data_IF_298705750823
#
_entry.id   IF_298705750823
#
_cell.length_a   1.000
_cell.length_b   1.000
_cell.length_c   1.000
_cell.angle_alpha   90.00
_cell.angle_beta   90.00
_cell.angle_gamma   90.00
#
_symmetry.space_group_name_H-M   'P 1'
#
loop_
_entity.id
_entity.type
_entity.pdbx_description
1 polymer ?
#
# COMPACT_ATOMS: atom_id res chain seq x y z
N UNK A 1 62.63 11.34 30.84
CA UNK A 1 61.65 11.93 31.25
C UNK A 1 60.66 11.68 29.90
N UNK A 2 59.59 10.52 30.17
CA UNK A 2 58.89 10.18 29.16
C UNK A 2 57.62 10.78 29.04
N UNK A 3 57.05 11.96 28.52
CA UNK A 3 55.83 12.37 28.73
C UNK A 3 54.42 11.78 27.59
N UNK A 4 53.87 10.93 28.18
CA UNK A 4 52.83 10.38 28.45
C UNK A 4 51.42 11.52 27.34
N UNK A 5 51.31 11.31 26.17
CA UNK A 5 50.09 12.28 25.61
C UNK A 5 48.52 11.71 25.54
N UNK A 6 48.06 11.81 26.74
CA UNK A 6 46.64 11.26 27.19
C UNK A 6 45.47 11.36 25.78
N UNK A 7 45.55 10.33 25.05
CA UNK A 7 44.26 10.47 24.12
C UNK A 7 43.11 10.44 24.63
N UNK A 8 42.51 11.78 24.72
CA UNK A 8 40.90 11.85 25.11
C UNK A 8 39.92 11.28 23.71
N UNK A 9 39.57 10.11 24.44
CA UNK A 9 38.40 9.95 23.59
C UNK A 9 37.56 10.88 23.61
N UNK A 10 37.14 11.88 22.41
CA UNK A 10 35.85 12.18 22.73
C UNK A 10 34.90 11.41 22.03
N UNK A 11 34.12 10.79 23.15
CA UNK A 11 33.02 10.01 22.96
C UNK A 11 31.64 11.42 22.41
N UNK A 12 31.68 11.72 21.42
CA UNK A 12 30.34 12.61 20.69
C UNK A 12 29.06 11.70 21.48
N UNK A 13 28.67 12.22 22.47
CA UNK A 13 27.66 11.99 22.81
C UNK A 13 26.48 12.23 22.26
N UNK A 14 25.82 10.78 21.20
CA UNK A 14 25.13 10.99 19.94
C UNK A 14 23.45 11.35 20.70
N UNK A 15 23.82 12.70 21.25
CA UNK A 15 22.19 13.12 21.91
C UNK A 15 21.56 13.02 20.15
N UNK A 16 20.97 12.21 19.81
CA UNK A 16 19.24 11.86 18.71
C UNK A 16 18.54 12.45 19.43
N UNK A 17 18.69 14.47 19.38
CA UNK A 17 17.71 14.88 19.69
C UNK A 17 17.18 14.42 18.40
N UNK A 18 16.09 14.10 18.14
CA UNK A 18 14.92 13.57 16.98
C UNK A 18 14.71 15.14 16.97
N UNK A 19 14.81 15.78 15.83
CA UNK A 19 14.50 16.55 15.00
C UNK A 19 12.91 16.09 14.92
N UNK A 20 12.39 15.74 15.84
CA UNK A 20 10.76 15.32 15.05
C UNK A 20 10.52 15.87 14.08
N UNK A 21 9.88 15.49 13.02
CA UNK A 21 9.55 16.03 11.67
C UNK A 21 8.68 17.04 11.76
N UNK A 22 9.05 17.84 11.51
CA UNK A 22 7.95 19.17 11.89
C UNK A 22 6.86 19.27 11.03
N UNK A 23 6.81 18.08 9.90
CA UNK A 23 6.27 18.11 8.91
C UNK A 23 5.15 16.71 8.62
N UNK A 24 4.09 16.42 8.47
CA UNK A 24 3.20 15.57 7.78
C UNK A 24 3.73 14.52 7.37
N UNK A 25 3.46 13.43 7.75
CA UNK A 25 4.04 12.04 7.24
C UNK A 25 3.03 10.47 7.09
N UNK A 26 2.94 10.28 6.17
CA UNK A 26 2.63 8.58 6.65
C UNK A 26 2.61 7.73 7.47
N UNK A 27 2.22 7.09 8.20
CA UNK A 27 2.44 6.47 9.40
C UNK A 27 2.18 5.11 9.49
N UNK A 28 1.25 4.22 8.63
CA UNK A 28 1.17 2.78 8.19
C UNK A 28 -0.29 2.37 7.50
N UNK A 29 -0.18 1.10 6.87
CA UNK A 29 -1.37 0.67 6.26
C UNK A 29 -2.02 -0.29 6.94
N UNK A 30 -3.26 -0.70 7.13
CA UNK A 30 -3.29 -1.61 7.76
C UNK A 30 -4.55 -3.00 6.59
N UNK A 31 -4.39 -3.61 6.29
CA UNK A 31 -3.20 -4.79 6.81
C UNK A 31 -2.32 -4.07 5.88
N UNK A 32 -0.99 -4.27 6.11
CA UNK A 32 0.36 -3.99 5.88
C UNK A 32 0.62 -5.11 4.60
N UNK A 33 0.18 -6.43 4.16
CA UNK A 33 -0.08 -6.86 3.54
C UNK A 33 -1.31 -8.12 3.89
N UNK A 34 -1.67 -8.33 2.17
CA UNK A 34 -2.60 -9.57 1.99
C UNK A 34 -2.77 -9.92 1.03
N UNK A 35 -4.00 -10.31 0.38
CA UNK A 35 -4.64 -10.69 -0.97
C UNK A 35 -6.15 -10.64 -1.21
N UNK A 36 -6.55 -10.16 -1.97
CA UNK A 36 -7.93 -10.02 -2.66
C UNK A 36 -8.32 -9.06 -3.59
N UNK A 37 -9.80 -9.61 -4.26
CA UNK A 37 -10.11 -8.40 -4.86
C UNK A 37 -10.91 -7.52 -4.13
N UNK A 38 -11.59 -7.61 -2.55
CA UNK A 38 -11.74 -6.83 -2.42
C UNK A 38 -11.42 -6.24 -0.86
N UNK A 39 -11.13 -4.82 -0.49
CA UNK A 39 -10.73 -5.42 1.02
C UNK A 39 -11.02 -3.61 1.35
N UNK A 40 -11.12 -3.79 2.67
CA UNK A 40 -11.60 -2.52 3.55
C UNK A 40 -9.50 -1.99 4.26
N UNK A 41 -8.90 -1.17 3.24
CA UNK A 41 -8.00 -0.84 3.91
C UNK A 41 -8.05 0.72 4.78
N UNK A 42 -6.85 0.58 6.02
CA UNK A 42 -6.93 1.74 7.02
C UNK A 42 -5.59 2.20 6.64
N UNK A 43 -5.39 3.81 6.60
CA UNK A 43 -4.18 4.69 6.22
C UNK A 43 -4.51 5.56 7.04
N UNK A 44 -3.08 5.20 7.93
CA UNK A 44 -3.09 6.10 8.90
C UNK A 44 -1.65 7.57 8.44
N UNK A 45 -2.07 8.79 8.76
CA UNK A 45 -1.28 9.61 8.57
C UNK A 45 -1.52 10.95 9.76
N UNK A 46 -0.47 11.37 10.14
CA UNK A 46 -0.07 12.71 11.47
C UNK A 46 1.11 13.79 10.69
N UNK A 47 0.38 14.38 11.66
CA UNK A 47 0.94 16.09 11.80
C UNK A 47 1.20 16.69 13.18
N UNK A 48 2.87 16.92 13.23
CA UNK A 48 2.75 17.69 14.52
C UNK A 48 1.69 18.37 15.24
N UNK A 49 1.11 19.50 14.29
CA UNK A 49 0.71 20.76 14.44
C UNK A 49 -1.00 20.05 14.65
N UNK A 50 -1.30 18.86 14.01
CA UNK A 50 -2.44 18.41 14.34
C UNK A 50 -3.58 18.36 13.08
N UNK A 51 -4.60 17.14 13.16
CA UNK A 51 -4.48 16.34 11.80
C UNK A 51 -5.42 17.75 11.10
N UNK A 52 -5.54 18.81 11.74
CA UNK A 52 -6.24 20.11 10.53
C UNK A 52 -5.09 20.92 9.95
N UNK A 53 -4.09 20.26 10.38
CA UNK A 53 -2.98 20.82 9.56
C UNK A 53 -2.65 19.88 8.31
N UNK A 54 -3.25 18.91 7.68
CA UNK A 54 -2.96 17.95 6.69
C UNK A 54 -3.35 18.38 5.38
N UNK A 55 -2.75 18.96 4.48
CA UNK A 55 -3.76 19.22 2.95
C UNK A 55 -4.36 18.19 2.35
N UNK A 56 -3.54 17.47 1.79
CA UNK A 56 -3.46 16.48 0.68
C UNK A 56 -3.19 15.56 1.71
N UNK A 57 -3.35 14.12 1.43
CA UNK A 57 -2.94 13.01 1.63
C UNK A 57 -3.31 12.03 0.80
N UNK A 58 -2.02 11.53 0.24
CA UNK A 58 -2.12 10.34 -0.79
C UNK A 58 -1.96 8.87 -0.63
N UNK A 59 -2.62 7.91 -1.48
CA UNK A 59 -2.72 6.71 -1.25
C UNK A 59 -2.44 6.06 -2.82
N UNK A 60 -1.11 5.23 -3.18
CA UNK A 60 -1.15 5.30 -4.36
C UNK A 60 -0.43 3.57 -5.01
N UNK A 61 -1.28 2.33 -5.19
CA UNK A 61 -1.26 1.07 -5.27
C UNK A 61 -1.03 0.45 -6.20
N UNK A 62 0.19 0.41 -6.77
CA UNK A 62 0.78 0.05 -7.79
C UNK A 62 2.12 -0.59 -7.97
N UNK A 63 2.34 -1.45 -8.81
CA UNK A 63 3.54 -2.08 -9.18
C UNK A 63 5.24 -1.37 -8.73
N UNK A 64 4.52 -0.02 -9.36
CA UNK A 64 5.81 1.14 -8.97
C UNK A 64 5.60 2.56 -8.94
N UNK A 65 6.31 3.24 -8.32
CA UNK A 65 5.71 5.00 -7.83
C UNK A 65 5.42 5.28 -8.95
N UNK A 66 3.82 5.03 -9.97
CA UNK A 66 3.41 5.59 -11.32
C UNK A 66 2.11 5.61 -10.58
N UNK A 67 1.55 6.97 -11.41
CA UNK A 67 -0.13 7.20 -11.00
C UNK A 67 -0.80 6.75 -12.18
N UNK A 68 -0.19 6.66 -13.23
CA UNK A 68 -0.68 6.46 -14.53
C UNK A 68 -1.54 4.64 -14.67
N UNK A 69 -2.04 4.39 -14.91
CA UNK A 69 -2.81 3.09 -14.89
C UNK A 69 -2.62 2.38 -13.15
N UNK A 70 -2.95 3.14 -12.16
CA UNK A 70 -2.73 2.89 -10.54
C UNK A 70 -4.25 2.94 -9.75
N UNK A 71 -4.11 2.60 -8.67
CA UNK A 71 -5.19 2.98 -7.63
C UNK A 71 -4.67 3.97 -7.21
N UNK A 72 -4.51 5.10 -7.32
CA UNK A 72 -4.38 6.72 -7.07
C UNK A 72 -5.21 7.56 -6.24
N UNK A 73 -5.68 7.33 -5.00
CA UNK A 73 -6.31 7.69 -3.95
C UNK A 73 -5.59 8.99 -3.39
N UNK A 74 -6.54 10.79 -3.90
CA UNK A 74 -6.01 11.85 -3.25
C UNK A 74 -6.75 11.90 -2.49
N UNK A 75 -6.86 12.07 -1.10
CA UNK A 75 -7.60 12.44 -0.17
C UNK A 75 -7.43 14.79 0.07
N UNK A 76 -8.37 15.30 -0.21
CA UNK A 76 -8.38 16.47 0.37
C UNK A 76 -9.11 16.78 1.44
N UNK A 77 -8.20 17.17 2.80
CA UNK A 77 -8.84 16.78 4.15
C UNK A 77 -9.48 18.42 4.27
N UNK A 78 -9.28 19.07 3.67
CA UNK A 78 -10.06 20.32 4.03
C UNK A 78 -11.31 20.28 3.53
N UNK A 79 -11.45 19.77 1.66
CA UNK A 79 -12.99 19.77 1.12
C UNK A 79 -13.48 18.60 1.77
N UNK A 80 -12.78 17.69 2.61
CA UNK A 80 -13.40 16.10 2.90
C UNK A 80 -13.81 15.38 2.10
N UNK A 81 -13.11 15.52 1.19
CA UNK A 81 -13.43 14.85 -0.33
C UNK A 81 -12.34 13.90 -1.01
N UNK A 82 -12.43 12.17 -0.62
CA UNK A 82 -11.30 11.60 -1.89
C UNK A 82 -11.45 11.43 -3.35
N UNK A 83 -10.90 12.11 -3.86
CA UNK A 83 -10.55 11.82 -5.77
C UNK A 83 -9.33 10.32 -5.89
N UNK A 84 -10.10 9.72 -7.05
CA UNK A 84 -9.48 8.63 -7.91
C UNK A 84 -9.04 9.52 -9.02
N UNK A 85 -7.22 9.11 -9.49
CA UNK A 85 -7.03 9.45 -10.13
C UNK A 85 -7.16 8.62 -11.31
N UNK A 86 -7.53 9.34 -12.70
CA UNK A 86 -7.97 8.52 -14.02
C UNK A 86 -6.88 7.67 -14.47
N UNK A 87 -6.84 6.98 -15.09
CA UNK A 87 -5.96 5.84 -16.11
C UNK A 87 -4.61 6.61 -16.23
N UNK A 88 -5.03 8.29 -16.91
CA UNK A 88 -3.74 9.05 -17.75
C UNK A 88 -2.70 9.76 -16.68
N UNK A 89 -3.54 9.51 -15.27
CA UNK A 89 -2.74 9.60 -14.08
C UNK A 89 -2.21 11.10 -13.59
N UNK A 90 -3.37 11.58 -14.45
CA UNK A 90 -3.55 13.40 -13.77
C UNK A 90 -5.10 14.01 -13.89
N UNK A 91 -5.81 13.16 -14.44
CA UNK A 91 -7.42 13.38 -14.33
C UNK A 91 -7.67 13.16 -12.92
N UNK A 92 -8.40 14.15 -12.47
CA UNK A 92 -9.19 13.51 -10.94
C UNK A 92 -10.91 13.34 -11.30
N UNK A 93 -11.70 12.19 -10.52
CA UNK A 93 -12.15 11.72 -10.64
C UNK A 93 -13.26 12.94 -10.17
N UNK A 94 -14.66 12.83 -10.36
CA UNK A 94 -15.73 13.28 -9.03
C UNK A 94 -14.91 12.82 -8.10
N UNK A 95 -15.52 14.20 -6.66
CA UNK A 95 -15.28 13.78 -5.33
C UNK A 95 -16.15 13.17 -4.56
N UNK A 96 -15.34 11.80 -3.97
CA UNK A 96 -16.24 11.13 -3.43
C UNK A 96 -16.31 11.23 -2.07
N UNK A 97 -17.14 11.26 -1.06
CA UNK A 97 -17.64 11.58 0.15
C UNK A 97 -17.07 10.36 1.42
N UNK A 98 -16.44 10.56 1.93
CA UNK A 98 -15.91 9.07 2.87
C UNK A 98 -17.56 8.67 3.56
N UNK A 99 -18.24 7.16 3.58
CA UNK A 99 -19.12 7.08 4.67
C UNK A 99 -20.56 7.88 4.07
N UNK A 100 -20.56 8.50 2.88
CA UNK A 100 -21.54 8.95 1.83
C UNK A 100 -21.95 7.41 1.31
N UNK A 101 -23.02 8.38 -0.45
CA UNK A 101 -23.42 7.12 -1.11
C UNK A 101 -22.99 7.29 -2.43
N UNK A 102 -22.28 5.91 -3.30
CA UNK A 102 -21.85 5.66 -4.45
C UNK A 102 -20.36 5.37 -4.12
N UNK A 103 -20.35 5.25 -5.59
CA UNK A 103 -18.45 5.00 -5.74
C UNK A 103 -17.71 5.97 -6.58
N UNK A 104 -15.91 5.72 -6.81
CA UNK A 104 -15.72 6.44 -8.14
C UNK A 104 -14.56 4.84 -8.52
N UNK A 105 -14.59 5.24 -9.61
CA UNK A 105 -13.66 3.80 -10.35
C UNK A 105 -12.90 4.19 -11.32
N UNK A 106 -11.90 3.38 -11.65
CA UNK A 106 -10.71 3.57 -13.16
C UNK A 106 -10.75 2.17 -13.50
N UNK A 107 -9.79 1.91 -14.02
CA UNK A 107 -9.46 0.87 -15.10
C UNK A 107 -8.34 -0.44 -14.11
N UNK A 108 -8.65 0.00 -12.35
CA UNK A 108 -7.58 -0.62 -11.98
C UNK A 108 -8.71 -1.00 -10.36
N UNK A 109 -9.15 0.22 -10.16
CA UNK A 109 -9.71 -0.49 -8.72
C UNK A 109 -11.47 0.63 -8.84
N UNK A 110 -11.81 0.54 -7.54
CA UNK A 110 -13.18 1.27 -7.49
C UNK A 110 -13.08 1.45 -6.17
N UNK A 111 -13.70 2.54 -5.50
CA UNK A 111 -13.60 3.05 -3.77
C UNK A 111 -14.88 3.16 -3.55
N UNK A 112 -16.09 2.62 -2.40
CA UNK A 112 -17.13 2.66 -2.29
C UNK A 112 -17.00 3.83 -1.23
N UNK A 113 -18.34 4.70 -1.41
CA UNK A 113 -18.07 5.76 0.39
C UNK A 113 -18.41 4.85 1.27
N UNK A 114 -19.61 3.77 0.96
CA UNK A 114 -20.13 2.92 2.06
C UNK A 114 -19.48 2.23 2.62
N UNK A 115 -18.59 2.54 3.57
CA UNK A 115 -17.50 1.23 4.60
C UNK A 115 -16.30 1.97 4.72
N UNK A 116 -16.45 3.34 3.89
CA UNK A 116 -14.87 4.46 4.01
C UNK A 116 -15.40 5.36 4.83
N UNK A 117 -14.70 6.20 5.45
CA UNK A 117 -14.57 6.85 6.30
C UNK A 117 -13.06 7.65 6.35
N UNK A 118 -13.72 8.89 7.06
CA UNK A 118 -11.68 9.38 7.26
C UNK A 118 -12.03 10.61 8.66
N UNK A 119 -11.09 9.97 9.83
CA UNK A 119 -11.52 10.49 11.22
C UNK A 119 -10.65 11.11 11.78
N UNK A 120 -10.23 12.27 12.18
CA UNK A 120 -9.31 12.70 12.88
C UNK A 120 -8.92 12.57 14.76
N UNK A 121 -7.81 12.16 14.64
CA UNK A 121 -7.85 12.87 16.70
C UNK A 121 -6.36 13.19 16.74
N UNK A 122 -6.24 14.34 17.28
CA UNK A 122 -4.79 15.22 17.81
C UNK A 122 -4.42 15.24 16.99
N UNK A 123 -2.97 14.62 16.50
CA UNK A 123 -2.10 14.83 15.42
C UNK A 123 -2.69 13.88 14.45
N UNK A 124 -3.29 12.67 14.29
CA UNK A 124 -3.80 12.07 13.48
C UNK A 124 -4.63 11.74 12.67
N UNK A 125 -4.45 11.72 11.28
CA UNK A 125 -5.94 11.07 10.48
C UNK A 125 -5.69 9.63 10.29
N UNK A 126 -6.85 8.85 10.73
CA UNK A 126 -7.39 7.61 9.90
C UNK A 126 -8.28 7.67 8.59
N UNK A 127 -7.80 7.17 7.83
CA UNK A 127 -8.43 6.95 6.20
C UNK A 127 -8.55 5.67 6.08
N UNK A 128 -10.41 5.48 6.65
CA UNK A 128 -10.49 3.65 5.92
C UNK A 128 -11.30 4.12 4.25
N UNK A 129 -10.46 3.12 3.17
CA UNK A 129 -11.03 2.79 2.27
C UNK A 129 -11.70 1.52 2.15
N UNK A 130 -12.93 1.68 1.65
CA UNK A 130 -13.07 0.10 0.99
C UNK A 130 -13.11 0.26 -0.61
N UNK A 131 -12.14 -0.66 -0.82
CA UNK A 131 -11.21 -1.24 -1.98
C UNK A 131 -11.84 -2.45 -2.77
N UNK A 132 -11.84 -2.18 -3.83
CA UNK A 132 -12.58 -3.24 -4.71
C UNK A 132 -11.02 -3.30 -6.27
N UNK A 133 -10.88 -3.90 -6.55
CA UNK A 133 -9.91 -4.01 -7.28
C UNK A 133 -10.14 -4.77 -8.43
N UNK A 134 -9.74 -4.41 -9.53
CA UNK A 134 -9.74 -4.80 -11.12
C UNK A 134 -8.82 -6.28 -11.41
N UNK A 135 -9.68 -7.50 -12.03
CA UNK A 135 -9.07 -8.67 -12.05
C UNK A 135 -7.75 -8.12 -13.28
N UNK A 136 -8.18 -7.15 -14.42
CA UNK A 136 -7.07 -6.78 -14.82
C UNK A 136 -5.58 -6.24 -14.45
N UNK A 137 -5.89 -5.69 -13.66
CA UNK A 137 -4.79 -4.94 -12.47
C UNK A 137 -3.96 -6.09 -11.26
N UNK A 138 -4.49 -7.43 -11.67
CA UNK A 138 -3.40 -8.38 -11.38
C UNK A 138 -2.25 -8.59 -10.64
N UNK A 139 -1.68 -9.23 -9.56
CA UNK A 139 -0.43 -9.27 -9.54
C UNK A 139 -0.09 -8.41 -7.98
N UNK A 140 1.11 -8.46 -7.36
CA UNK A 140 1.74 -7.91 -6.23
C UNK A 140 2.08 -6.27 -6.69
N UNK A 141 1.08 -5.75 -5.66
CA UNK A 141 1.74 -4.43 -5.64
C UNK A 141 2.18 -3.64 -4.06
N UNK A 142 2.15 -2.51 -3.92
CA UNK A 142 2.86 -1.77 -2.85
C UNK A 142 1.80 -0.97 -2.66
N UNK A 143 1.59 -0.57 -1.62
CA UNK A 143 1.37 0.66 -1.64
C UNK A 143 2.33 1.95 -0.81
N UNK A 144 1.99 2.83 -1.65
CA UNK A 144 2.99 3.55 -1.70
C UNK A 144 1.69 4.98 -0.92
N UNK A 145 2.70 5.51 0.28
CA UNK A 145 1.65 6.84 0.78
C UNK A 145 2.40 7.90 0.99
N UNK A 146 1.92 9.32 0.78
CA UNK A 146 2.32 10.27 0.92
C UNK A 146 1.66 11.33 1.63
N UNK A 147 2.01 12.30 2.58
CA UNK A 147 1.29 13.25 2.84
C UNK A 147 1.53 14.91 3.08
N UNK A 148 1.05 15.66 2.50
CA UNK A 148 1.50 17.35 2.65
C UNK A 148 0.57 18.07 3.13
N UNK A 149 1.24 19.42 4.11
CA UNK A 149 0.56 19.96 5.01
C UNK A 149 -0.36 21.51 4.31
N UNK A 150 -0.84 22.19 4.51
CA UNK A 150 -1.02 23.31 4.24
C UNK A 150 0.02 24.45 4.07
N UNK A 151 1.34 24.27 4.64
CA UNK A 151 1.94 25.00 4.37
C UNK A 151 3.14 24.79 3.55
N UNK A 152 2.72 23.53 2.83
CA UNK A 152 3.62 23.00 1.33
C UNK A 152 4.91 22.29 1.87
N UNK A 153 4.81 21.54 2.92
CA UNK A 153 5.45 20.52 3.36
C UNK A 153 5.26 19.29 2.44
N UNK A 154 6.00 18.59 2.30
CA UNK A 154 5.58 16.50 2.26
C UNK A 154 6.54 15.99 2.62
N UNK A 155 6.29 15.19 3.03
CA UNK A 155 6.82 13.78 3.28
C UNK A 155 7.61 13.24 2.00
N UNK A 156 7.16 13.46 0.72
CA UNK A 156 7.54 11.99 0.03
C UNK A 156 6.92 10.88 0.06
N UNK A 157 7.03 10.21 -1.01
CA UNK A 157 6.38 8.66 -0.97
C UNK A 157 7.13 7.89 -0.18
N UNK A 158 6.33 7.35 0.64
CA UNK A 158 6.59 5.91 1.63
C UNK A 158 6.26 4.90 1.59
N UNK A 159 6.81 3.60 1.19
CA UNK A 159 6.12 1.90 1.25
C UNK A 159 5.69 1.53 2.37
N UNK A 160 4.59 1.54 2.66
CA UNK A 160 3.79 0.99 3.71
C UNK A 160 2.82 0.16 4.22
N UNK A 161 2.79 -0.79 2.68
CA UNK A 161 2.58 -2.17 2.58
C UNK A 161 2.43 -2.58 1.35
N UNK A 162 1.93 -3.99 1.27
CA UNK A 162 1.72 -4.69 -0.44
C UNK A 162 0.40 -5.45 -0.40
N UNK A 163 -0.26 -5.33 -1.33
CA UNK A 163 -1.28 -5.98 -1.82
C UNK A 163 -1.10 -6.97 -2.85
N UNK A 164 -1.56 -8.17 -2.92
CA UNK A 164 -1.79 -9.06 -4.06
C UNK A 164 -2.92 -8.96 -4.22
N UNK A 165 -2.90 -8.60 -5.79
CA UNK A 165 -4.91 -9.01 -6.43
C UNK A 165 -4.65 -10.22 -7.08
N UNK A 166 -5.69 -10.79 -6.60
CA UNK A 166 -6.09 -12.23 -8.01
C UNK A 166 -6.28 -12.06 -9.31
N UNK A 167 -5.48 -12.87 -10.06
CA UNK A 167 -5.79 -12.54 -11.71
C UNK A 167 -6.30 -13.88 -11.87
N UNK A 168 -7.39 -13.89 -13.41
CA UNK A 168 -7.21 -15.01 -13.98
C UNK A 168 -6.25 -14.39 -15.28
N UNK A 169 -5.78 -15.87 -15.48
CA UNK A 169 -4.68 -15.69 -16.60
C UNK A 169 -6.04 -16.13 -17.53
N UNK A 170 -5.78 -15.62 -18.74
CA UNK A 170 -6.73 -16.40 -20.12
C UNK A 170 -6.15 -17.24 -20.05
N UNK A 171 -6.62 -18.53 -20.31
CA UNK A 171 -6.45 -19.98 -20.12
C UNK A 171 -6.58 -20.63 -19.50
N UNK A 172 -7.17 -21.81 -19.05
CA UNK A 172 -7.39 -23.18 -18.11
C UNK A 172 -6.36 -23.66 -17.85
N UNK A 173 -5.52 -23.53 -16.89
CA UNK A 173 -4.11 -24.23 -16.57
C UNK A 173 -5.38 -26.10 -16.57
N UNK A 174 -5.02 -26.55 -17.68
CA UNK A 174 -5.60 -27.90 -16.91
C UNK A 174 -4.11 -29.13 -16.49
N UNK A 175 -4.04 -29.65 -15.77
CA UNK A 175 -3.26 -30.66 -15.23
C UNK A 175 -3.35 -32.22 -16.85
N UNK A 176 -2.86 -31.89 -17.73
CA UNK A 176 -2.60 -32.47 -18.67
C UNK A 176 -1.54 -33.87 -18.18
N UNK A 177 -2.71 -34.62 -17.13
CA UNK A 177 -1.99 -35.54 -16.53
C UNK A 177 -0.42 -35.86 -15.79
N UNK A 178 -1.16 -36.29 -14.16
CA UNK A 178 0.13 -36.99 -13.48
C UNK A 178 0.11 -38.56 -13.63
N UNK A 179 1.20 -38.78 -14.73
CA UNK A 179 1.46 -40.41 -14.74
C UNK A 179 2.58 -40.87 -14.50
N UNK A 180 2.63 -41.61 -13.29
CA UNK A 180 1.24 -42.75 -12.70
C UNK A 180 0.26 -41.73 -11.90
N UNK A 181 -0.62 -42.36 -12.11
CA UNK A 181 -1.90 -41.54 -10.83
C UNK A 181 -1.08 -42.84 -9.41
N UNK A 182 -1.76 -42.55 -8.23
CA UNK A 182 -1.21 -43.13 -7.34
C UNK A 182 -1.58 -45.01 -7.31
N UNK A 183 -0.55 -45.63 -7.56
CA UNK A 183 -0.52 -47.07 -7.65
C UNK A 183 -0.59 -47.50 -6.12
N UNK A 184 -1.48 -47.86 -5.29
CA UNK A 184 -1.50 -48.56 -4.11
C UNK A 184 -0.60 -49.94 -4.58
N UNK A 185 0.36 -50.17 -4.62
CA UNK A 185 0.84 -51.48 -5.07
C UNK A 185 1.66 -52.35 -3.30
N UNK A 186 1.13 -53.50 -3.33
CA UNK A 186 1.93 -53.80 -1.98
C UNK A 186 3.40 -53.80 -2.46
N UNK A 187 3.78 -54.04 -0.93
CA UNK A 187 5.26 -53.89 -0.82
C UNK A 187 5.67 -55.04 -1.42
N UNK A 188 7.05 -54.18 -2.11
CA UNK A 188 7.65 -55.21 -3.03
C UNK A 188 7.76 -55.35 -4.64
N UNK A 189 6.75 -54.38 -4.87
CA UNK A 189 6.38 -54.56 -6.62
C UNK A 189 7.63 -53.74 -7.01
N UNK A 190 8.36 -54.15 -8.11
CA UNK A 190 9.34 -53.40 -8.69
C UNK A 190 9.04 -52.81 -9.99
N UNK A 191 9.01 -51.54 -9.65
CA UNK A 191 8.82 -50.92 -10.87
C UNK A 191 9.23 -50.26 -11.58
N UNK A 192 10.06 -50.27 -13.41
CA UNK A 192 10.68 -50.63 -14.34
C UNK A 192 10.47 -49.07 -15.03
N UNK A 193 10.97 -47.72 -14.26
CA UNK A 193 10.99 -46.75 -15.18
C UNK A 193 11.87 -46.98 -16.69
N UNK A 194 10.86 -46.62 -17.52
CA UNK A 194 11.83 -46.45 -19.14
C UNK A 194 11.93 -45.02 -19.39
N UNK A 195 12.86 -44.61 -19.90
CA UNK A 195 12.87 -42.87 -20.28
C UNK A 195 12.52 -43.02 -21.57
N UNK A 196 12.04 -41.25 -21.67
CA UNK A 196 11.32 -41.19 -22.91
C UNK A 196 11.93 -41.15 -24.02
N UNK A 197 11.88 -41.68 -24.86
CA UNK A 197 12.53 -41.36 -26.40
C UNK A 197 13.19 -39.88 -26.70
#
# INVERSE_FOLDING_TARGET
MRIARSVRVLVWGMALRGCAALAASPVMAVPPSGSGQSQTMTFTFTDPRGWQDLGVVNVLINNFLDGRKACYLAYSRSAGVLYLVADNGGTLSQGLVPGGSGSVSNGQCTVAAAGSSASGAGNTLTLVLNLSFSAAFGGNKIVYMAAGDQEGSNSGWETLGTWTVPFTLPGTIAVVNLSPPRVAAPPGTTETFLPPC
#
